data_IF_651609108861
#
_entry.id   IF_651609108861
#
_cell.length_a   1.000
_cell.length_b   1.000
_cell.length_c   1.000
_cell.angle_alpha   90.00
_cell.angle_beta   90.00
_cell.angle_gamma   90.00
#
_symmetry.space_group_name_H-M   'P 1'
#
loop_
_entity.id
_entity.type
_entity.pdbx_description
1 polymer ?
#
# COMPACT_ATOMS: atom_id res chain seq x y z
N UNK A 1 -24.51 -3.93 -10.79
CA UNK A 1 -23.57 -4.22 -9.67
C UNK A 1 -22.11 -3.71 -10.14
N UNK A 2 -21.94 -2.60 -9.34
CA UNK A 2 -21.05 -1.30 -8.88
C UNK A 2 -19.44 -2.22 -8.79
N UNK A 3 -18.75 -2.81 -9.68
CA UNK A 3 -17.68 -3.74 -8.89
C UNK A 3 -17.01 -3.06 -8.07
N UNK A 4 -16.05 -3.76 -7.12
CA UNK A 4 -15.62 -3.58 -5.84
C UNK A 4 -14.05 -3.07 -6.40
N UNK A 5 -14.30 -1.59 -6.04
CA UNK A 5 -12.81 -0.92 -6.57
C UNK A 5 -11.58 -1.22 -5.82
N UNK A 6 -11.20 -2.65 -6.58
CA UNK A 6 -9.74 -3.03 -6.53
C UNK A 6 -9.10 -2.65 -6.53
N UNK A 7 -8.05 -1.86 -6.65
CA UNK A 7 -6.96 -1.39 -7.11
C UNK A 7 -5.91 -1.93 -7.96
N UNK A 8 -5.32 -1.81 -8.84
CA UNK A 8 -4.42 -2.61 -10.09
C UNK A 8 -2.96 -2.16 -9.13
N UNK A 9 -2.09 -3.24 -9.61
CA UNK A 9 -0.64 -3.14 -8.89
C UNK A 9 -0.35 -1.84 -9.24
N UNK A 10 -0.42 -1.03 -10.08
CA UNK A 10 0.18 0.35 -11.17
C UNK A 10 -0.35 0.89 -9.57
N UNK A 11 -1.56 0.81 -9.57
CA UNK A 11 -1.95 1.92 -8.45
C UNK A 11 -1.48 2.02 -7.39
N UNK A 12 -0.89 0.64 -6.69
CA UNK A 12 -0.29 0.50 -5.30
C UNK A 12 1.45 1.30 -5.93
N UNK A 13 1.85 0.79 -7.00
CA UNK A 13 3.11 1.14 -7.60
C UNK A 13 3.16 2.46 -7.66
N UNK A 14 2.19 3.38 -8.23
CA UNK A 14 2.54 4.93 -7.57
C UNK A 14 2.33 5.36 -6.88
N UNK A 15 1.24 4.98 -5.77
CA UNK A 15 1.35 5.48 -4.61
C UNK A 15 2.75 5.87 -4.24
N UNK A 16 3.42 4.28 -3.90
CA UNK A 16 4.66 4.33 -3.36
C UNK A 16 5.81 5.32 -4.14
N UNK A 17 5.54 5.09 -5.57
CA UNK A 17 6.31 6.70 -6.00
C UNK A 17 6.41 7.60 -5.50
N UNK A 18 5.09 8.14 -5.40
CA UNK A 18 4.61 9.38 -5.27
C UNK A 18 5.14 9.64 -3.34
N UNK A 19 5.12 8.40 -2.44
CA UNK A 19 6.07 8.65 -0.85
C UNK A 19 7.49 8.70 -1.46
N UNK A 20 7.64 7.90 -2.43
CA UNK A 20 9.18 8.40 -2.93
C UNK A 20 10.24 9.34 -3.53
N UNK A 21 9.20 10.33 -3.73
CA UNK A 21 9.47 11.93 -4.83
C UNK A 21 8.66 12.62 -3.87
N UNK A 22 8.18 12.47 -2.30
CA UNK A 22 7.16 13.25 -1.66
C UNK A 22 6.23 14.28 -2.15
N UNK A 23 5.11 13.92 -3.13
CA UNK A 23 4.28 14.63 -3.59
C UNK A 23 2.87 13.76 -2.67
N UNK A 24 3.11 13.30 -2.07
CA UNK A 24 2.15 11.96 -1.09
C UNK A 24 3.37 11.60 0.27
N UNK A 25 2.30 11.85 1.27
CA UNK A 25 3.07 11.63 3.17
C UNK A 25 2.70 10.14 2.71
N UNK A 26 3.67 9.46 3.79
CA UNK A 26 3.73 8.11 4.01
C UNK A 26 2.47 8.31 4.69
N UNK A 27 1.52 8.67 5.43
CA UNK A 27 0.55 8.83 6.45
C UNK A 27 -0.98 8.66 5.34
N UNK A 28 -0.47 9.70 4.41
CA UNK A 28 -1.51 9.55 3.47
C UNK A 28 -2.07 8.11 2.53
N UNK A 29 -0.28 8.03 2.57
CA UNK A 29 -0.10 6.47 1.06
C UNK A 29 -0.83 4.97 2.54
N UNK A 30 -0.80 5.47 3.66
CA UNK A 30 -1.10 4.41 4.81
C UNK A 30 -2.39 4.42 4.75
N UNK A 31 -2.63 5.20 5.51
CA UNK A 31 -4.48 6.03 5.34
C UNK A 31 -5.25 4.92 3.61
N UNK A 32 -5.13 5.65 2.64
CA UNK A 32 -5.10 5.56 1.94
C UNK A 32 -5.33 3.52 1.68
N UNK A 33 -4.24 2.89 2.04
CA UNK A 33 -4.20 1.57 1.76
C UNK A 33 -4.87 0.36 2.51
N UNK A 34 -4.76 1.50 4.31
CA UNK A 34 -6.20 0.85 4.99
C UNK A 34 -7.63 0.52 4.83
N UNK A 35 -7.40 2.05 4.25
CA UNK A 35 -9.13 1.93 3.78
C UNK A 35 -9.49 1.36 2.21
N UNK A 36 -9.05 0.69 1.60
CA UNK A 36 -9.02 -0.01 0.53
C UNK A 36 -9.00 -1.48 1.08
N UNK A 37 -8.27 -1.76 1.98
CA UNK A 37 -8.30 -3.37 2.71
C UNK A 37 -9.46 -2.97 3.19
N UNK A 38 -9.96 -2.54 3.94
CA UNK A 38 -11.13 -2.41 4.59
C UNK A 38 -12.38 -2.63 3.85
N UNK A 39 -12.36 -1.58 2.78
CA UNK A 39 -13.76 -1.88 1.71
C UNK A 39 -13.36 -3.69 1.23
N UNK A 40 -12.04 -3.64 0.87
CA UNK A 40 -12.11 -5.06 0.17
C UNK A 40 -12.47 -6.66 1.18
N UNK A 41 -12.16 -6.53 2.49
CA UNK A 41 -12.65 -7.47 3.39
C UNK A 41 -13.75 -7.21 3.78
N UNK A 42 -14.85 -5.89 3.73
CA UNK A 42 -15.94 -6.29 3.78
C UNK A 42 -16.74 -6.63 2.71
N UNK A 43 -16.30 -6.46 1.46
CA UNK A 43 -17.17 -6.66 -0.07
C UNK A 43 -17.24 -8.23 -0.14
N UNK A 44 -15.77 -8.62 -0.12
CA UNK A 44 -15.46 -9.58 -0.94
C UNK A 44 -13.66 -9.97 -0.85
N UNK A 45 -13.53 -10.83 -0.03
CA UNK A 45 -12.07 -10.75 0.54
C UNK A 45 -11.02 -11.49 -0.61
N UNK A 46 -12.02 -12.24 -1.44
CA UNK A 46 -11.39 -13.33 -2.57
C UNK A 46 -11.17 -12.91 -3.63
N UNK A 47 -11.62 -11.32 -3.55
CA UNK A 47 -11.44 -10.40 -4.91
C UNK A 47 -10.14 -10.04 -5.09
N UNK A 48 -8.78 -10.24 -4.30
CA UNK A 48 -7.80 -9.62 -4.17
C UNK A 48 -7.04 -11.06 -4.25
N UNK A 49 -5.68 -11.00 -5.18
CA UNK A 49 -4.82 -12.36 -5.14
C UNK A 49 -3.95 -11.98 -4.21
N UNK A 50 -3.08 -13.03 -3.75
CA UNK A 50 -2.02 -13.10 -1.84
C UNK A 50 -1.25 -12.07 -2.24
N UNK A 51 -0.48 -11.79 -3.41
CA UNK A 51 0.38 -10.74 -4.23
C UNK A 51 0.26 -9.45 -3.46
N UNK A 52 -1.52 -9.36 -4.08
CA UNK A 52 -1.81 -7.84 -3.81
C UNK A 52 -2.44 -7.31 -2.85
N UNK A 53 -2.61 -8.42 -2.11
CA UNK A 53 -2.77 -8.31 -0.30
C UNK A 53 -1.66 -8.07 0.46
N UNK A 54 -0.58 -8.77 0.40
CA UNK A 54 0.58 -8.70 0.75
C UNK A 54 1.29 -7.43 0.63
N UNK A 55 1.19 -6.28 -0.83
CA UNK A 55 1.44 -5.91 -1.58
C UNK A 55 0.81 -4.20 -0.51
N UNK A 56 -0.54 -4.06 -0.74
CA UNK A 56 -1.68 -3.47 0.48
C UNK A 56 -0.83 -3.57 1.12
N UNK A 57 -0.42 -4.12 2.07
CA UNK A 57 -0.10 -4.36 3.62
C UNK A 57 0.67 -4.05 3.88
N UNK A 58 2.05 -3.73 2.96
CA UNK A 58 2.92 -3.04 3.22
C UNK A 58 2.97 -1.67 2.93
N UNK A 59 2.01 -1.43 2.02
CA UNK A 59 1.46 -0.03 1.88
C UNK A 59 0.94 1.06 2.90
N UNK A 60 0.36 -0.06 3.47
CA UNK A 60 -0.24 0.34 4.98
C UNK A 60 0.44 0.50 6.24
N UNK A 61 1.81 0.03 6.21
CA UNK A 61 2.26 0.21 7.26
C UNK A 61 3.72 1.19 6.56
N UNK A 62 3.59 1.77 5.78
CA UNK A 62 4.53 3.06 5.37
C UNK A 62 4.14 4.45 6.56
N UNK A 63 3.59 4.46 7.30
CA UNK A 63 3.83 5.27 8.26
C UNK A 63 3.65 4.44 9.84
N UNK A 64 4.01 3.57 9.89
CA UNK A 64 4.67 2.67 11.06
C UNK A 64 5.97 3.08 11.42
N UNK A 65 6.01 3.62 13.00
CA UNK A 65 7.43 4.21 12.90
C UNK A 65 7.98 3.59 14.67
N UNK A 66 9.68 3.52 14.61
CA UNK A 66 9.72 3.10 15.88
C UNK A 66 10.60 4.45 16.21
N UNK A 67 10.02 5.05 17.64
CA UNK A 67 10.41 6.40 18.18
C UNK A 67 9.98 7.38 16.89
N UNK A 68 10.99 8.16 16.66
CA UNK A 68 11.29 9.10 15.41
C UNK A 68 11.46 8.47 13.83
N UNK A 69 11.69 7.05 13.93
CA UNK A 69 12.18 6.65 12.52
C UNK A 69 11.48 5.63 12.30
N UNK A 70 10.89 6.19 10.38
CA UNK A 70 10.18 5.03 10.20
C UNK A 70 10.60 3.60 10.10
N UNK A 71 9.69 2.92 10.19
CA UNK A 71 10.28 1.43 10.08
C UNK A 71 10.35 -0.01 8.71
N UNK A 72 9.98 1.31 7.79
CA UNK A 72 10.42 1.25 6.51
C UNK A 72 11.55 2.13 5.46
N UNK A 73 12.49 1.97 5.34
CA UNK A 73 13.35 2.89 4.64
C UNK A 73 12.76 3.21 3.41
N UNK A 74 13.12 4.04 2.07
CA UNK A 74 12.89 4.41 1.09
C UNK A 74 13.81 3.37 0.38
N UNK A 75 14.18 2.54 0.62
CA UNK A 75 15.16 1.13 0.02
C UNK A 75 14.20 0.61 0.24
N UNK A 76 13.37 -0.02 1.38
CA UNK A 76 12.54 -1.49 1.69
C UNK A 76 10.92 -0.76 0.40
N UNK A 77 11.15 0.67 0.31
CA UNK A 77 9.92 0.86 -0.60
C UNK A 77 10.24 0.58 -1.97
N UNK A 78 11.63 0.98 -2.20
CA UNK A 78 11.79 0.58 -3.45
C UNK A 78 11.86 -0.85 -4.00
N UNK A 79 12.42 -1.76 -2.97
CA UNK A 79 12.31 -3.58 -3.08
C UNK A 79 10.56 -3.82 -2.94
N UNK A 80 9.94 -3.06 -2.37
CA UNK A 80 8.65 -3.85 -2.84
C UNK A 80 8.30 -3.55 -4.29
N UNK A 81 8.27 -2.17 -4.49
CA UNK A 81 7.91 -1.72 -6.23
C UNK A 81 8.85 -3.16 -7.20
N UNK A 82 9.82 -3.44 -6.96
CA UNK A 82 10.10 -4.05 -8.02
C UNK A 82 10.00 -5.57 -7.84
N UNK A 83 9.27 -5.69 -6.67
CA UNK A 83 8.53 -6.88 -6.02
C UNK A 83 9.71 -7.93 -5.45
N UNK A 84 10.70 -7.76 -5.14
CA UNK A 84 12.03 -8.62 -4.14
C UNK A 84 12.09 -8.60 -2.74
N UNK A 85 10.99 -7.72 -2.17
CA UNK A 85 10.31 -7.81 -0.89
C UNK A 85 8.94 -7.55 -0.58
#
# INVERSE_FOLDING_TARGET
MTGIPVPTRQEIVNLLLAVLDGTSSRLAAAEWATEVQENIESEDPEAVDPEMWHLLRLAASLDVKSGEIYLHSENDIKEWIEGRK
#
